data_IF_423152081257
#
_entry.id   IF_423152081257
#
_cell.length_a   1.000
_cell.length_b   1.000
_cell.length_c   1.000
_cell.angle_alpha   90.00
_cell.angle_beta   90.00
_cell.angle_gamma   90.00
#
_symmetry.space_group_name_H-M   'P 1'
#
loop_
_entity.id
_entity.type
_entity.pdbx_description
1 polymer ?
#
# COMPACT_ATOMS: atom_id res chain seq x y z
N UNK A 1 33.00 -42.55 9.10
CA UNK A 1 32.53 -41.56 10.16
C UNK A 1 32.71 -39.89 10.03
N UNK A 2 31.91 -38.65 9.95
CA UNK A 2 32.17 -37.77 9.55
C UNK A 2 31.52 -37.24 8.23
N UNK A 3 30.42 -36.67 7.79
CA UNK A 3 29.34 -35.97 9.03
C UNK A 3 30.16 -34.66 8.64
N UNK A 4 28.81 -34.24 7.78
CA UNK A 4 29.26 -32.37 7.67
C UNK A 4 27.51 -31.73 7.55
N UNK A 5 27.26 -31.63 7.94
CA UNK A 5 25.90 -30.67 7.93
C UNK A 5 26.62 -29.25 7.50
N UNK A 6 25.61 -28.83 6.17
CA UNK A 6 24.51 -27.87 6.67
C UNK A 6 24.85 -26.40 6.86
N UNK A 7 24.38 -26.02 5.81
CA UNK A 7 23.77 -24.17 5.91
C UNK A 7 23.49 -23.57 5.22
N UNK A 8 22.40 -23.78 4.55
CA UNK A 8 21.48 -23.32 3.70
C UNK A 8 21.44 -21.49 4.35
N UNK A 9 21.88 -20.87 3.76
CA UNK A 9 21.64 -19.59 4.49
C UNK A 9 20.40 -18.81 4.06
N UNK A 10 19.12 -19.33 4.46
CA UNK A 10 18.22 -18.35 4.54
C UNK A 10 18.32 -17.03 5.05
N UNK A 11 18.73 -16.24 4.23
CA UNK A 11 19.28 -14.46 4.40
C UNK A 11 18.80 -13.56 3.45
N UNK A 12 17.23 -13.70 2.71
CA UNK A 12 16.59 -12.85 1.97
C UNK A 12 15.42 -12.37 1.89
N UNK A 13 14.48 -12.93 2.79
CA UNK A 13 13.30 -12.71 3.21
C UNK A 13 13.17 -11.43 4.15
N UNK A 14 13.99 -10.81 4.88
CA UNK A 14 14.29 -9.83 5.94
C UNK A 14 13.84 -8.25 5.08
N UNK A 15 14.93 -8.13 4.21
CA UNK A 15 14.82 -6.42 3.70
C UNK A 15 13.79 -5.87 3.35
N UNK A 16 12.81 -6.74 2.14
CA UNK A 16 11.53 -6.02 2.37
C UNK A 16 10.67 -5.73 2.85
N UNK A 17 10.55 -6.75 3.97
CA UNK A 17 9.46 -6.72 5.57
C UNK A 17 9.74 -5.80 6.24
N UNK A 18 11.17 -5.07 6.09
CA UNK A 18 11.59 -3.87 7.16
C UNK A 18 11.26 -2.65 6.30
N UNK A 19 11.84 -2.24 4.79
CA UNK A 19 10.67 -1.44 4.05
C UNK A 19 9.40 -1.42 4.05
N UNK A 20 9.06 -2.39 3.71
CA UNK A 20 7.42 -2.28 3.76
C UNK A 20 6.75 -1.88 5.80
N UNK A 21 7.90 -2.27 6.45
CA UNK A 21 7.23 -1.41 7.73
C UNK A 21 7.68 -0.10 8.07
N UNK A 22 8.21 0.43 7.56
CA UNK A 22 9.26 1.51 6.95
C UNK A 22 7.89 3.07 6.85
N UNK A 23 6.81 2.39 5.52
CA UNK A 23 5.88 3.45 4.98
C UNK A 23 4.86 3.62 5.99
N UNK A 24 4.23 2.34 6.15
CA UNK A 24 2.71 2.24 6.99
C UNK A 24 3.28 2.62 8.39
N UNK A 25 4.16 3.15 8.82
CA UNK A 25 4.61 3.75 10.09
C UNK A 25 5.12 5.16 9.71
N UNK A 26 5.72 5.44 8.74
CA UNK A 26 6.60 6.51 8.65
C UNK A 26 5.17 8.04 8.58
N UNK A 27 4.01 7.56 7.81
CA UNK A 27 3.33 8.56 7.39
C UNK A 27 2.06 8.39 8.61
N UNK A 28 1.69 9.94 8.48
CA UNK A 28 0.33 9.84 9.58
C UNK A 28 -0.84 8.88 9.14
N UNK A 29 -1.67 8.80 9.97
CA UNK A 29 -2.54 7.94 10.00
C UNK A 29 -3.58 8.67 8.80
N UNK A 30 -4.00 10.29 8.89
CA UNK A 30 -4.53 10.57 7.36
C UNK A 30 -3.74 10.53 5.87
N UNK A 31 -2.37 10.64 6.16
CA UNK A 31 -1.67 10.26 4.71
C UNK A 31 -1.89 9.02 4.14
N UNK A 32 -1.77 8.15 5.42
CA UNK A 32 -1.98 6.39 4.78
C UNK A 32 -3.65 6.12 4.27
N UNK A 33 -4.03 7.10 4.73
CA UNK A 33 -5.78 6.70 4.07
C UNK A 33 -5.59 7.20 2.91
N UNK A 34 -5.22 8.75 2.78
CA UNK A 34 -4.75 9.32 1.15
C UNK A 34 -4.15 8.69 0.15
N UNK A 35 -3.21 7.96 0.92
CA UNK A 35 -2.44 7.01 -0.54
C UNK A 35 -3.15 5.86 -0.77
N UNK A 36 -3.84 5.06 0.48
CA UNK A 36 -4.42 3.98 -0.17
C UNK A 36 -5.80 4.44 -0.85
N UNK A 37 -6.01 5.56 -1.03
CA UNK A 37 -7.35 5.88 -1.65
C UNK A 37 -6.97 6.22 -2.77
N UNK A 38 -5.56 6.78 -2.76
CA UNK A 38 -4.88 6.99 -4.48
C UNK A 38 -5.20 6.09 -4.97
N UNK A 39 -4.38 4.73 -4.39
CA UNK A 39 -4.08 3.40 -5.23
C UNK A 39 -5.46 2.98 -5.71
N UNK A 40 -6.16 2.87 -4.87
CA UNK A 40 -7.50 2.03 -5.48
C UNK A 40 -8.08 2.82 -6.66
N UNK A 41 -7.69 4.45 -6.29
CA UNK A 41 -8.46 5.46 -7.47
C UNK A 41 -8.05 4.88 -9.23
N UNK A 42 -6.35 4.90 -8.88
CA UNK A 42 -5.75 4.23 -9.75
C UNK A 42 -5.88 3.09 -10.18
N UNK A 43 -6.14 2.28 -9.35
CA UNK A 43 -6.59 0.50 -9.61
C UNK A 43 -7.70 0.48 -10.67
N UNK A 44 -8.68 0.82 -10.08
CA UNK A 44 -9.84 1.56 -11.00
C UNK A 44 -9.60 1.85 -12.32
N UNK A 45 -8.54 2.71 -12.64
CA UNK A 45 -8.57 3.56 -13.63
C UNK A 45 -7.30 2.21 -14.84
N UNK A 46 -6.34 1.92 -14.10
CA UNK A 46 -5.91 0.59 -14.86
C UNK A 46 -6.44 -0.69 -15.10
N UNK A 47 -7.87 -1.06 -13.99
CA UNK A 47 -7.96 -2.33 -14.08
C UNK A 47 -9.75 -1.80 -14.39
N UNK A 48 -10.45 -1.35 -15.43
CA UNK A 48 -11.74 -0.84 -15.42
C UNK A 48 -12.44 -2.37 -15.75
N UNK A 49 -11.99 -3.34 -16.50
CA UNK A 49 -12.52 -4.74 -16.62
C UNK A 49 -13.40 -5.56 -15.32
N UNK A 50 -14.35 -6.03 -15.23
CA UNK A 50 -14.77 -6.43 -14.24
C UNK A 50 -13.90 -7.85 -13.54
N UNK A 51 -13.62 -8.89 -14.56
CA UNK A 51 -12.42 -10.33 -14.37
C UNK A 51 -11.48 -9.72 -12.98
N UNK A 52 -10.72 -8.35 -13.29
CA UNK A 52 -9.90 -7.93 -12.79
C UNK A 52 -10.47 -7.37 -11.56
N UNK A 53 -11.59 -7.28 -11.02
CA UNK A 53 -11.86 -6.74 -9.39
C UNK A 53 -11.34 -7.53 -8.72
N UNK A 54 -11.44 -8.88 -8.69
CA UNK A 54 -10.63 -9.85 -7.28
C UNK A 54 -10.07 -9.23 -7.10
N UNK A 55 -8.69 -8.93 -7.85
CA UNK A 55 -7.24 -8.58 -8.06
C UNK A 55 -7.60 -6.86 -7.69
N UNK A 56 -8.30 -5.91 -7.76
CA UNK A 56 -8.35 -4.99 -7.56
C UNK A 56 -8.58 -4.97 -5.61
N UNK A 57 -9.76 -6.01 -5.50
CA UNK A 57 -10.20 -6.06 -3.95
C UNK A 57 -9.29 -6.52 -3.25
N UNK A 58 -8.64 -7.61 -3.59
CA UNK A 58 -6.98 -7.92 -2.78
C UNK A 58 -6.10 -7.35 -2.75
N UNK A 59 -5.77 -6.83 -3.38
CA UNK A 59 -4.94 -5.44 -3.66
C UNK A 59 -5.24 -4.75 -2.37
N UNK A 60 -6.41 -3.83 -2.23
CA UNK A 60 -6.82 -2.94 -1.58
C UNK A 60 -6.57 -3.50 0.13
N UNK A 61 -7.15 -4.80 -0.15
CA UNK A 61 -7.09 -5.62 1.43
C UNK A 61 -5.53 -5.60 2.05
N UNK A 62 -4.83 -6.13 1.31
CA UNK A 62 -3.23 -6.09 1.79
C UNK A 62 -2.66 -5.29 1.64
N UNK A 63 -3.17 -3.57 1.13
CA UNK A 63 -2.57 -2.82 0.80
C UNK A 63 -2.57 -1.88 2.55
N UNK A 64 -4.38 -2.37 3.08
CA UNK A 64 -4.78 -1.60 4.34
C UNK A 64 -4.06 -2.28 5.54
N UNK A 65 -3.16 -3.74 5.28
CA UNK A 65 -2.49 -4.04 6.52
C UNK A 65 -1.33 -3.77 6.39
N UNK A 66 -0.62 -3.81 4.91
CA UNK A 66 0.63 -2.94 4.76
C UNK A 66 0.35 -1.86 5.09
N UNK A 67 -0.22 -1.11 5.48
CA UNK A 67 -0.50 0.48 6.00
C UNK A 67 -0.69 0.70 7.28
N UNK A 68 -1.26 -0.04 7.97
CA UNK A 68 -1.04 -0.45 9.41
C UNK A 68 -2.74 0.50 9.80
N UNK A 69 -4.02 0.62 8.59
CA UNK A 69 -5.10 1.20 8.68
C UNK A 69 -6.11 0.27 9.45
N UNK A 70 -6.92 0.88 9.88
CA UNK A 70 -8.47 -0.22 10.41
C UNK A 70 -8.61 -0.35 9.56
N UNK A 71 -9.29 -1.64 9.57
CA UNK A 71 -10.50 -2.59 8.58
C UNK A 71 -11.47 -1.50 8.53
N UNK A 72 -12.01 -0.83 9.47
CA UNK A 72 -13.26 -0.03 9.16
C UNK A 72 -12.94 0.87 8.01
N UNK A 73 -11.80 1.06 6.99
CA UNK A 73 -11.41 2.23 6.01
C UNK A 73 -11.70 1.10 4.40
N UNK A 74 -11.65 -0.75 4.50
CA UNK A 74 -11.72 -1.53 3.84
C UNK A 74 -13.04 -1.30 3.26
N UNK A 75 -14.62 -0.50 3.30
CA UNK A 75 -15.78 -0.42 2.45
C UNK A 75 -15.48 0.92 1.25
N UNK A 76 -14.51 1.71 2.33
CA UNK A 76 -14.21 3.18 1.39
C UNK A 76 -13.13 2.29 0.10
N UNK A 77 -11.91 1.87 0.26
CA UNK A 77 -11.16 1.35 -0.23
C UNK A 77 -11.54 0.27 -1.39
N UNK A 78 -12.67 -0.25 -0.78
CA UNK A 78 -13.27 -1.15 -2.38
C UNK A 78 -14.09 -0.78 -3.74
N UNK A 79 -14.43 0.59 -2.29
CA UNK A 79 -15.64 1.50 -3.23
C UNK A 79 -14.27 2.08 -4.48
N UNK A 80 -13.36 2.67 -3.76
CA UNK A 80 -12.61 3.45 -4.69
C UNK A 80 -11.60 2.52 -5.74
N UNK A 81 -11.54 1.33 -5.59
CA UNK A 81 -10.44 0.59 -6.41
C UNK A 81 -12.35 -0.11 -7.43
N UNK A 82 -13.13 0.15 -7.12
CA UNK A 82 -14.07 -0.24 -8.15
C UNK A 82 -15.06 1.31 -8.65
N UNK A 83 -13.92 2.20 -8.32
CA UNK A 83 -14.47 2.93 -9.20
C UNK A 83 -15.20 4.48 -8.70
N UNK A 84 -15.73 3.88 -7.33
CA UNK A 84 -16.79 4.89 -6.74
C UNK A 84 -15.90 5.65 -6.12
N UNK A 85 -16.11 7.19 -6.16
CA UNK A 85 -15.38 7.90 -5.22
C UNK A 85 -14.16 8.52 -5.53
N UNK A 86 -13.56 8.33 -6.97
CA UNK A 86 -13.31 8.83 -7.46
C UNK A 86 -12.73 11.20 -7.74
N UNK A 87 -13.96 11.37 -7.24
CA UNK A 87 -14.23 12.92 -7.26
C UNK A 87 -13.10 12.97 -6.38
N UNK A 88 -12.11 13.94 -6.48
CA UNK A 88 -11.40 14.65 -5.07
C UNK A 88 -9.84 13.70 -5.24
N UNK A 89 -9.03 13.41 -5.55
CA UNK A 89 -7.79 12.63 -6.23
C UNK A 89 -6.77 13.73 -5.82
N UNK A 90 -7.33 14.75 -6.11
CA UNK A 90 -6.54 15.96 -5.88
C UNK A 90 -6.02 16.63 -4.59
N UNK A 91 -7.52 16.18 -4.19
CA UNK A 91 -7.33 15.98 -2.32
C UNK A 91 -6.46 14.77 -1.68
N UNK A 92 -6.28 13.86 -2.07
CA UNK A 92 -5.46 12.99 -1.85
C UNK A 92 -4.14 13.23 -2.17
N UNK A 93 -3.61 13.56 -3.20
CA UNK A 93 -2.41 14.14 -3.55
C UNK A 93 -2.29 15.68 -2.70
N UNK A 94 -3.19 16.47 -2.51
CA UNK A 94 -2.55 17.61 -2.21
C UNK A 94 -1.87 17.51 -0.50
N UNK A 95 -2.90 16.68 0.07
CA UNK A 95 -2.99 16.19 1.60
C UNK A 95 -1.24 15.54 1.68
N UNK A 96 -1.13 13.93 0.66
CA UNK A 96 0.02 13.46 0.83
C UNK A 96 1.45 14.34 0.34
N UNK A 97 1.13 15.44 -0.57
CA UNK A 97 2.13 16.71 -0.98
C UNK A 97 2.40 17.23 0.59
N UNK A 98 1.70 17.72 1.50
CA UNK A 98 1.83 18.73 2.24
C UNK A 98 2.71 17.82 3.68
N UNK A 99 2.25 16.35 4.05
CA UNK A 99 3.15 15.48 4.75
C UNK A 99 4.69 15.98 4.46
N UNK A 100 5.65 16.40 5.62
CA UNK A 100 7.14 16.15 5.62
C UNK A 100 7.98 15.11 5.43
N UNK A 101 7.60 13.79 5.69
CA UNK A 101 8.01 12.85 5.42
C UNK A 101 7.89 12.29 3.84
N UNK A 102 7.25 12.69 2.92
CA UNK A 102 6.65 12.51 1.65
C UNK A 102 7.52 13.81 1.00
N UNK A 103 7.51 15.31 1.56
CA UNK A 103 8.68 16.33 1.05
C UNK A 103 10.32 16.12 0.84
N UNK A 104 10.56 15.27 2.38
CA UNK A 104 11.90 15.01 2.13
C UNK A 104 12.15 13.56 1.63
N UNK A 105 11.62 12.85 1.23
CA UNK A 105 11.94 11.69 0.84
C UNK A 105 10.41 11.12 0.12
N UNK A 106 10.15 10.99 -1.35
CA UNK A 106 9.45 10.69 -2.01
C UNK A 106 9.39 9.34 -2.17
N UNK A 107 10.56 8.58 -2.38
CA UNK A 107 10.53 7.49 -2.40
C UNK A 107 10.54 6.13 -1.65
N UNK A 108 10.30 6.54 -0.49
CA UNK A 108 9.44 6.31 0.60
C UNK A 108 8.17 5.16 0.05
N UNK A 109 7.36 5.98 -0.86
CA UNK A 109 6.05 5.03 -1.33
C UNK A 109 6.25 4.27 -2.69
N UNK A 110 7.92 3.98 -2.95
CA UNK A 110 8.08 3.07 -4.13
C UNK A 110 8.25 1.73 -3.98
N UNK A 111 8.81 1.20 -2.49
CA UNK A 111 9.59 0.43 -2.06
C UNK A 111 8.78 -0.61 -1.79
#
# INVERSE_FOLDING_TARGET
>A
MSGGQAAVSMQDESDGKAAAVVLGRALSEPDRFAYAGLCGICLSQLFPEKEQRSFCTKFVEDLVDWLDLSKSVLPAMVAFASGLGGEGTDTFTKLLLEDPALKSNPTVVTQ
#
